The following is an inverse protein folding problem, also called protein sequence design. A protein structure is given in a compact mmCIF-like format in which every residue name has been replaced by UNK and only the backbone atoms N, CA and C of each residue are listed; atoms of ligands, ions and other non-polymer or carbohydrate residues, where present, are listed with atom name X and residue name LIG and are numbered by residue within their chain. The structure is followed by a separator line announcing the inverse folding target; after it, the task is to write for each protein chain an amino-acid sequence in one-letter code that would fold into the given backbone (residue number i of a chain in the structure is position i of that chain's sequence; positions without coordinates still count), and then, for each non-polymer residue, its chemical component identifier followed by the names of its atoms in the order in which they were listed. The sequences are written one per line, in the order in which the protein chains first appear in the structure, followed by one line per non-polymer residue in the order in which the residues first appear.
data_IF_467895511274
#
_entry.id   IF_467895511274
#
_cell.length_a   1.000
_cell.length_b   1.000
_cell.length_c   1.000
_cell.angle_alpha   90.00
_cell.angle_beta   90.00
_cell.angle_gamma   90.00
#
_symmetry.space_group_name_H-M   'P 1'
#
loop_
_entity.id
_entity.type
_entity.pdbx_description
1 polymer ?
#
# COMPACT_ATOMS: atom_id res chain seq x y z
N UNK A 1 30.12 -2.17 6.69
CA UNK A 1 30.06 -3.98 6.99
C UNK A 1 28.48 -4.18 8.30
N UNK A 2 28.04 -4.81 8.10
CA UNK A 2 26.87 -4.95 8.98
C UNK A 2 26.80 -6.70 9.68
N UNK A 3 26.31 -6.68 10.47
CA UNK A 3 26.08 -7.81 11.20
C UNK A 3 24.49 -8.36 12.06
N UNK A 4 23.86 -9.15 11.67
CA UNK A 4 22.14 -9.17 12.29
C UNK A 4 21.26 -8.56 11.78
N UNK A 5 21.88 -7.69 10.69
CA UNK A 5 20.68 -6.56 9.85
C UNK A 5 20.76 -4.60 11.16
N UNK A 6 22.53 -5.17 11.43
CA UNK A 6 22.82 -3.38 12.22
C UNK A 6 23.47 -3.36 11.31
N UNK A 7 24.49 -1.57 11.09
CA UNK A 7 25.38 -1.49 10.27
C UNK A 7 26.67 -1.35 11.78
N UNK A 8 27.32 -2.45 11.19
CA UNK A 8 28.35 -2.42 12.52
C UNK A 8 29.92 -1.39 11.92
N UNK A 9 30.36 -1.43 10.58
CA UNK A 9 30.96 -0.04 10.03
C UNK A 9 30.86 0.43 9.29
N UNK A 10 31.15 2.01 8.81
CA UNK A 10 30.67 2.85 8.14
C UNK A 10 31.71 3.44 7.62
N UNK A 11 32.86 3.19 6.51
CA UNK A 11 34.10 3.77 6.44
C UNK A 11 35.29 3.37 5.03
N UNK A 12 35.69 3.58 4.90
CA UNK A 12 37.08 3.23 4.11
C UNK A 12 37.47 1.61 4.11
N UNK A 13 37.66 1.28 3.41
CA UNK A 13 38.51 0.06 3.31
C UNK A 13 39.55 -0.26 4.47
N UNK A 14 40.59 0.88 4.43
CA UNK A 14 41.58 0.51 5.03
C UNK A 14 41.64 1.16 6.87
N UNK A 15 40.53 1.67 6.59
CA UNK A 15 40.21 1.72 8.22
C UNK A 15 39.25 0.65 8.92
N UNK A 16 39.35 -0.52 8.02
CA UNK A 16 38.48 -1.77 9.16
C UNK A 16 39.48 -2.38 9.67
N UNK A 17 38.98 -2.42 11.25
CA UNK A 17 39.49 -2.92 12.34
C UNK A 17 39.94 -4.68 12.21
N UNK A 18 41.16 -4.80 11.51
CA UNK A 18 41.79 -6.64 11.65
C UNK A 18 41.72 -6.49 9.47
N UNK A 19 41.78 -8.44 9.64
CA UNK A 19 42.07 -8.24 8.05
C UNK A 19 40.19 -8.94 7.89
N UNK A 20 39.67 -9.02 6.69
CA UNK A 20 38.58 -8.58 5.69
C UNK A 20 37.98 -10.27 6.25
N UNK A 21 38.97 -11.06 5.69
CA UNK A 21 38.51 -12.37 5.56
C UNK A 21 38.11 -13.16 6.83
N UNK A 22 38.94 -12.67 8.31
CA UNK A 22 38.60 -13.03 9.50
C UNK A 22 36.96 -12.51 9.82
N UNK A 23 36.91 -11.36 9.25
CA UNK A 23 35.31 -10.20 9.91
C UNK A 23 34.53 -10.79 9.25
N UNK A 24 34.47 -11.15 7.93
CA UNK A 24 33.17 -11.65 7.36
C UNK A 24 32.81 -13.07 6.80
N UNK A 25 31.65 -13.34 6.76
CA UNK A 25 31.10 -14.11 6.22
C UNK A 25 31.21 -14.46 4.78
N UNK A 26 30.81 -12.88 4.06
CA UNK A 26 30.82 -12.66 2.78
C UNK A 26 31.06 -11.49 2.67
N UNK A 27 31.43 -11.09 1.29
CA UNK A 27 32.26 -10.16 0.97
C UNK A 27 31.44 -9.29 -0.67
N UNK A 28 30.78 -8.62 -0.78
CA UNK A 28 29.77 -7.95 -1.43
C UNK A 28 30.79 -7.03 -2.21
N UNK A 29 31.43 -6.99 -3.68
CA UNK A 29 31.51 -5.92 -4.51
C UNK A 29 31.16 -4.80 -4.36
N UNK A 30 30.76 -4.23 -4.31
CA UNK A 30 29.50 -3.11 -5.54
C UNK A 30 30.17 -1.76 -6.53
N UNK A 31 29.81 -2.02 -7.96
CA UNK A 31 30.36 -0.99 -8.56
C UNK A 31 29.20 0.42 -8.13
N UNK A 32 29.80 1.92 -8.18
CA UNK A 32 28.93 2.67 -8.16
C UNK A 32 28.91 3.39 -6.38
N UNK A 33 27.16 3.90 -6.60
CA UNK A 33 26.64 4.50 -5.07
C UNK A 33 25.81 3.34 -4.69
N UNK A 34 25.98 2.82 -3.29
CA UNK A 34 25.14 1.96 -2.38
C UNK A 34 24.62 3.01 -1.37
N UNK A 35 23.18 2.93 -1.55
CA UNK A 35 22.03 3.91 -0.73
C UNK A 35 21.67 2.86 0.47
N UNK A 36 20.79 3.47 1.27
CA UNK A 36 19.63 2.60 2.27
C UNK A 36 18.41 1.98 1.30
N UNK A 37 17.83 0.66 0.95
CA UNK A 37 16.76 0.96 0.70
C UNK A 37 15.56 2.15 0.53
N UNK A 38 15.30 2.36 -0.56
CA UNK A 38 13.79 3.37 -0.75
C UNK A 38 12.41 3.16 0.33
N UNK A 39 12.67 4.35 0.53
CA UNK A 39 11.11 4.20 1.30
C UNK A 39 10.09 4.57 0.08
N UNK A 40 9.26 4.11 -0.23
CA UNK A 40 7.45 4.59 -0.73
C UNK A 40 6.83 4.85 0.71
N UNK A 41 6.59 6.06 0.43
CA UNK A 41 6.01 6.53 2.26
C UNK A 41 3.99 6.76 1.56
N UNK A 42 3.70 6.40 0.08
CA UNK A 42 2.19 6.31 -0.17
C UNK A 42 1.83 5.71 -1.61
N UNK A 43 1.13 4.64 -1.21
CA UNK A 43 0.94 3.38 -1.94
C UNK A 43 -0.35 2.62 -2.36
N UNK A 44 -1.12 2.60 -3.16
CA UNK A 44 -2.71 1.84 -3.30
C UNK A 44 -2.06 0.68 -4.04
N UNK A 45 -1.32 -0.08 -3.42
CA UNK A 45 -0.96 -1.39 -4.38
C UNK A 45 -2.01 -2.76 -4.18
N UNK A 46 -2.57 -2.47 -3.42
CA UNK A 46 -3.79 -3.44 -3.09
C UNK A 46 -5.51 -3.25 -3.69
N UNK A 47 -5.23 -3.17 -4.67
CA UNK A 47 -6.69 -3.50 -5.29
C UNK A 47 -6.57 -4.11 -6.73
N UNK A 48 -8.16 -4.94 -6.95
CA UNK A 48 -8.54 -5.77 -7.86
C UNK A 48 -9.15 -4.70 -9.19
N UNK A 49 -9.65 -5.51 -10.65
CA UNK A 49 -9.82 -5.04 -11.48
C UNK A 49 -8.74 -3.93 -12.09
N UNK A 50 -9.26 -3.13 -13.17
CA UNK A 50 -8.29 -2.29 -13.76
C UNK A 50 -8.78 -0.70 -14.36
N UNK A 51 -8.78 0.12 -14.55
CA UNK A 51 -9.39 0.97 -15.17
C UNK A 51 -8.93 1.71 -16.83
N UNK A 52 -8.37 0.72 -17.47
CA UNK A 52 -8.18 0.86 -19.06
C UNK A 52 -9.43 1.36 -19.73
N UNK A 53 -10.35 1.01 -19.35
CA UNK A 53 -11.66 1.74 -20.57
C UNK A 53 -11.98 3.18 -19.63
N UNK A 54 -11.85 3.23 -18.66
CA UNK A 54 -11.59 4.84 -18.01
C UNK A 54 -10.62 5.43 -18.87
N UNK A 55 -9.45 4.78 -18.72
CA UNK A 55 -8.25 5.81 -19.22
C UNK A 55 -8.39 6.11 -20.69
N UNK A 56 -9.06 5.08 -21.76
CA UNK A 56 -9.26 5.46 -23.35
C UNK A 56 -10.78 6.16 -23.21
N UNK A 57 -11.23 6.27 -22.54
CA UNK A 57 -12.52 7.46 -22.23
C UNK A 57 -12.01 8.55 -22.04
N UNK A 58 -11.13 8.92 -21.44
CA UNK A 58 -10.20 10.43 -21.61
C UNK A 58 -9.32 10.58 -21.96
N UNK A 59 -8.89 9.71 -22.63
CA UNK A 59 -7.96 9.81 -24.49
C UNK A 59 -9.17 10.74 -25.52
N UNK A 60 -10.36 9.52 -25.39
CA UNK A 60 -11.56 10.60 -26.09
C UNK A 60 -11.86 11.70 -26.04
N UNK A 61 -11.59 12.16 -25.09
CA UNK A 61 -12.34 13.62 -24.31
C UNK A 61 -13.03 13.59 -23.20
N UNK A 62 -13.50 12.20 -22.86
CA UNK A 62 -14.16 12.30 -21.72
C UNK A 62 -13.51 12.72 -20.41
N UNK A 63 -15.15 14.14 -19.86
CA UNK A 63 -14.55 14.33 -18.78
C UNK A 63 -14.75 13.63 -17.44
N UNK A 64 -13.97 13.65 -16.39
CA UNK A 64 -13.64 12.86 -14.90
C UNK A 64 -15.62 12.53 -14.48
N UNK A 65 -16.15 13.70 -14.83
CA UNK A 65 -17.55 13.71 -14.26
C UNK A 65 -18.29 12.86 -15.22
N UNK A 66 -18.38 13.08 -16.56
CA UNK A 66 -19.03 11.87 -17.55
C UNK A 66 -18.57 10.84 -16.81
N UNK A 67 -17.29 10.30 -16.92
CA UNK A 67 -16.57 8.86 -16.36
C UNK A 67 -17.21 8.53 -15.30
N UNK A 68 -17.58 9.10 -14.20
CA UNK A 68 -17.83 8.95 -12.73
C UNK A 68 -19.80 8.55 -12.63
N UNK A 69 -20.29 9.40 -13.77
CA UNK A 69 -21.54 8.79 -13.81
C UNK A 69 -22.08 7.95 -14.83
N UNK A 70 -20.77 7.55 -15.42
CA UNK A 70 -21.54 6.28 -16.10
C UNK A 70 -20.90 5.21 -15.32
N UNK A 71 -20.34 4.63 -14.04
CA UNK A 71 -20.31 3.92 -12.72
C UNK A 71 -18.80 3.86 -12.89
N UNK A 72 -17.73 4.79 -13.05
CA UNK A 72 -16.48 4.77 -13.19
C UNK A 72 -15.82 5.46 -11.66
N UNK A 73 -14.77 5.40 -11.74
CA UNK A 73 -13.93 6.05 -10.77
C UNK A 73 -13.39 5.37 -9.90
N UNK A 74 -13.41 5.65 -8.42
CA UNK A 74 -13.18 5.19 -7.15
C UNK A 74 -13.92 3.88 -7.18
N UNK A 75 -15.58 4.19 -7.01
CA UNK A 75 -16.41 2.57 -6.93
C UNK A 75 -16.30 1.76 -8.19
N UNK A 76 -15.51 2.00 -9.20
CA UNK A 76 -15.40 0.74 -10.11
C UNK A 76 -14.36 -0.13 -9.50
N UNK A 77 -13.41 0.70 -8.89
CA UNK A 77 -12.19 -0.12 -7.90
C UNK A 77 -12.98 -0.95 -6.70
N UNK A 78 -13.72 -0.26 -6.39
CA UNK A 78 -14.36 -0.46 -4.89
C UNK A 78 -15.35 -1.89 -5.30
N UNK A 79 -16.15 -1.94 -6.53
CA UNK A 79 -16.72 -2.95 -6.92
C UNK A 79 -15.82 -4.29 -6.81
N UNK A 80 -14.68 -4.24 -7.64
CA UNK A 80 -13.70 -4.49 -8.30
C UNK A 80 -13.17 -5.59 -7.03
N UNK A 81 -12.96 -4.41 -5.99
CA UNK A 81 -12.22 -5.08 -4.46
C UNK A 81 -13.21 -6.06 -3.89
N UNK A 82 -14.47 -5.31 -3.71
CA UNK A 82 -15.34 -6.37 -2.79
C UNK A 82 -15.67 -7.84 -3.54
N UNK A 83 -15.87 -7.64 -5.15
CA UNK A 83 -16.18 -8.91 -5.44
C UNK A 83 -14.82 -9.98 -5.53
N UNK A 84 -13.49 -9.84 -5.32
CA UNK A 84 -12.36 -10.09 -5.43
C UNK A 84 -12.39 -10.81 -4.13
N UNK A 85 -11.89 -12.31 -4.00
CA UNK A 85 -11.28 -12.97 -2.67
C UNK A 85 -9.77 -12.15 -2.61
N UNK A 86 -9.17 -12.57 -1.33
CA UNK A 86 -8.27 -12.51 -0.46
C UNK A 86 -6.90 -12.92 -1.51
N UNK A 87 -7.30 -14.31 -1.84
CA UNK A 87 -6.72 -15.22 -2.48
C UNK A 87 -6.38 -14.10 -4.03
N UNK A 88 -7.45 -13.53 -4.49
CA UNK A 88 -7.26 -12.79 -6.02
C UNK A 88 -6.57 -11.51 -5.91
N UNK A 89 -6.76 -10.91 -4.52
CA UNK A 89 -6.28 -9.70 -4.23
C UNK A 89 -4.78 -9.71 -4.19
N UNK A 90 -4.40 -11.26 -3.26
CA UNK A 90 -2.94 -10.92 -3.07
C UNK A 90 -2.19 -11.15 -4.27
N UNK A 91 -2.45 -11.98 -5.10
CA UNK A 91 -2.01 -12.27 -6.69
C UNK A 91 -2.03 -11.05 -7.78
N UNK A 92 -3.13 -10.83 -7.71
CA UNK A 92 -2.88 -9.13 -8.39
C UNK A 92 -2.59 -8.23 -7.65
N UNK A 93 -2.05 -8.37 -6.51
CA UNK A 93 -0.61 -7.29 -6.00
C UNK A 93 0.56 -7.72 -6.15
N UNK A 94 0.81 -8.80 -6.15
CA UNK A 94 2.41 -8.95 -6.43
C UNK A 94 2.66 -8.47 -7.01
N UNK A 95 2.50 -8.55 -8.91
CA UNK A 95 3.70 -8.05 -9.68
C UNK A 95 3.77 -6.36 -9.21
N UNK A 96 2.74 -5.60 -8.71
CA UNK A 96 2.53 -4.48 -8.10
C UNK A 96 4.21 -4.08 -7.16
N UNK A 97 4.24 -5.15 -6.28
CA UNK A 97 5.29 -4.85 -5.20
C UNK A 97 6.61 -5.57 -6.10
N UNK A 98 6.76 -6.73 -7.05
CA UNK A 98 7.06 -7.10 -7.56
C UNK A 98 8.63 -5.60 -8.68
N UNK A 99 7.37 -5.33 -8.61
CA UNK A 99 8.00 -3.59 -9.70
C UNK A 99 8.39 -2.84 -8.87
N UNK A 100 8.36 -2.58 -7.88
CA UNK A 100 9.16 -1.58 -6.19
C UNK A 100 10.14 -2.05 -6.17
N UNK A 101 10.27 -2.98 -5.72
CA UNK A 101 11.69 -4.17 -5.64
C UNK A 101 12.11 -3.55 -6.60
N UNK A 102 12.18 -4.04 -7.60
CA UNK A 102 13.32 -3.65 -8.90
C UNK A 102 13.59 -2.15 -9.21
N UNK A 103 12.59 -1.57 -8.69
CA UNK A 103 13.24 -0.19 -8.22
C UNK A 103 14.23 0.66 -7.21
N UNK A 104 14.30 -0.71 -6.08
CA UNK A 104 15.06 -0.62 -4.87
C UNK A 104 14.25 -0.08 -3.57
N UNK A 105 12.69 0.18 -3.63
CA UNK A 105 12.06 0.05 -2.58
C UNK A 105 12.19 -1.01 -1.55
N UNK A 106 12.33 -0.89 -0.15
CA UNK A 106 12.30 -1.70 0.59
C UNK A 106 11.50 -1.47 1.55
N UNK A 107 11.02 -0.43 1.91
CA UNK A 107 9.57 -0.10 2.44
C UNK A 107 8.34 0.31 2.09
N UNK A 108 7.25 0.24 2.42
CA UNK A 108 6.26 0.45 2.03
C UNK A 108 5.06 1.21 2.85
N UNK A 109 4.27 2.38 2.76
CA UNK A 109 2.98 2.20 3.28
C UNK A 109 2.15 1.92 2.58
N UNK A 110 1.18 1.06 2.56
CA UNK A 110 0.55 0.43 1.74
C UNK A 110 -1.34 0.86 2.60
N UNK A 111 -2.13 1.78 1.89
CA UNK A 111 -3.05 2.34 2.16
C UNK A 111 -4.47 1.12 2.12
N UNK A 112 -5.24 0.85 2.86
CA UNK A 112 -6.59 0.52 2.22
C UNK A 112 -7.46 1.67 1.72
N UNK A 113 -8.52 1.43 1.57
CA UNK A 113 -9.78 3.05 0.63
C UNK A 113 -10.44 2.67 -0.18
N UNK A 114 -10.39 1.36 -0.92
CA UNK A 114 -11.44 0.72 -1.92
C UNK A 114 -12.40 -0.74 -0.95
N UNK A 115 -12.34 -0.70 -0.12
CA UNK A 115 -13.21 -1.60 0.42
C UNK A 115 -14.77 -0.86 0.96
N UNK A 116 -14.21 0.64 1.76
CA UNK A 116 -15.69 0.83 1.96
C UNK A 116 -16.46 0.34 3.29
N UNK A 117 -16.16 -1.03 3.66
CA UNK A 117 -16.92 -1.83 4.58
C UNK A 117 -15.76 -2.47 5.85
N UNK A 118 -16.28 -2.78 6.64
CA UNK A 118 -15.59 -3.56 7.66
C UNK A 118 -14.64 -4.29 7.06
N UNK A 119 -15.45 -5.58 5.93
CA UNK A 119 -15.39 -6.61 6.15
C UNK A 119 -13.95 -6.71 4.79
N UNK A 120 -14.24 -5.48 3.73
CA UNK A 120 -13.46 -5.48 2.91
C UNK A 120 -11.85 -4.68 3.06
N UNK A 121 -12.41 -3.65 4.12
CA UNK A 121 -10.93 -2.77 4.83
C UNK A 121 -9.87 -3.74 5.10
N UNK A 122 -10.63 -4.72 6.00
CA UNK A 122 -10.18 -5.94 6.68
C UNK A 122 -9.11 -6.51 5.64
N UNK A 123 -9.88 -7.08 4.90
CA UNK A 123 -9.23 -7.68 3.76
C UNK A 123 -8.34 -7.37 2.86
N UNK A 124 -7.86 -6.14 2.67
CA UNK A 124 -7.13 -5.45 1.66
C UNK A 124 -5.77 -4.80 2.80
N UNK A 125 -6.31 -4.81 4.29
CA UNK A 125 -5.21 -4.69 4.99
C UNK A 125 -4.34 -6.00 5.36
N UNK A 126 -5.02 -7.20 5.04
CA UNK A 126 -4.62 -8.36 5.33
C UNK A 126 -3.50 -8.92 4.71
N UNK A 127 -4.23 -8.69 3.47
CA UNK A 127 -3.42 -8.37 2.13
C UNK A 127 -2.18 -7.89 1.85
N UNK A 128 -2.26 -6.66 2.48
CA UNK A 128 -1.32 -5.68 2.61
C UNK A 128 0.53 -6.11 3.69
N UNK A 129 -0.48 -6.49 4.59
CA UNK A 129 0.60 -7.54 5.94
C UNK A 129 1.21 -9.16 4.98
N UNK A 130 0.32 -9.83 4.86
CA UNK A 130 0.45 -10.69 3.62
C UNK A 130 1.44 -10.49 2.68
N UNK A 131 1.47 -9.29 2.02
CA UNK A 131 2.51 -9.28 0.85
C UNK A 131 3.84 -8.73 1.71
N UNK A 132 3.96 -7.87 3.05
CA UNK A 132 5.08 -7.96 3.22
C UNK A 132 5.88 -8.89 3.75
N UNK A 133 5.10 -9.90 4.31
CA UNK A 133 5.62 -11.23 5.07
C UNK A 133 6.32 -11.95 3.91
N UNK A 134 5.33 -12.02 2.45
CA UNK A 134 5.43 -13.03 1.17
C UNK A 134 7.14 -12.75 1.05
N UNK A 135 7.74 -10.73 0.40
CA UNK A 135 8.48 -10.44 -0.30
C UNK A 135 9.70 -9.85 1.27
N UNK A 136 9.40 -10.12 2.18
CA UNK A 136 10.23 -9.40 3.34
C UNK A 136 10.97 -8.20 3.41
N UNK A 137 9.98 -7.45 3.15
CA UNK A 137 10.00 -6.12 3.22
C UNK A 137 9.09 -5.43 4.17
N UNK A 138 9.08 -4.27 4.52
CA UNK A 138 8.74 -3.49 5.55
C UNK A 138 7.70 -2.84 4.88
N UNK A 139 6.30 -3.23 5.64
CA UNK A 139 5.05 -2.68 5.24
C UNK A 139 4.65 -1.93 6.79
N UNK A 140 3.85 -0.55 6.16
CA UNK A 140 2.76 -0.06 7.05
C UNK A 140 2.10 -0.18 6.39
N UNK A 141 0.83 -0.64 7.10
CA UNK A 141 -0.65 -0.07 6.93
C UNK A 141 -1.54 1.03 7.36
N UNK A 142 -2.13 1.65 6.21
CA UNK A 142 -2.64 2.91 6.61
C UNK A 142 -4.15 2.27 6.54
N UNK A 143 -5.23 3.14 7.52
CA UNK A 143 -6.58 2.57 7.22
C UNK A 143 -7.00 3.96 6.65
N UNK A 144 -7.42 3.84 4.96
CA UNK A 144 -7.93 4.68 4.80
C UNK A 144 -9.79 4.62 4.38
N UNK A 145 -10.20 3.98 5.30
CA UNK A 145 -11.89 4.05 5.23
C UNK A 145 -12.70 5.47 4.68
N UNK A 146 -12.16 6.17 5.20
CA UNK A 146 -12.60 7.66 4.59
C UNK A 146 -12.23 7.93 3.52
N UNK A 147 -12.27 7.56 2.48
CA UNK A 147 -11.90 7.55 0.93
C UNK A 147 -12.38 8.08 -0.06
N UNK A 148 -13.83 7.77 0.16
CA UNK A 148 -15.03 7.97 -0.49
C UNK A 148 -16.10 7.18 0.21
N UNK A 149 -17.19 7.94 0.16
CA UNK A 149 -18.67 8.05 0.60
C UNK A 149 -19.57 6.42 -0.40
N UNK A 150 -19.29 5.19 0.49
CA UNK A 150 -20.03 3.93 -0.26
C UNK A 150 -21.32 4.58 -0.52
N UNK A 151 -22.14 3.86 -1.42
CA UNK A 151 -23.66 4.47 -2.19
C UNK A 151 -24.20 4.07 -0.66
N UNK A 152 -23.90 2.63 0.03
CA UNK A 152 -24.92 2.50 1.03
C UNK A 152 -25.04 3.74 2.23
N UNK A 153 -24.16 4.24 2.48
CA UNK A 153 -24.50 5.80 3.40
C UNK A 153 -24.81 7.14 2.17
N UNK A 154 -25.29 6.63 1.12
CA UNK A 154 -25.41 7.83 -0.01
C UNK A 154 -26.40 8.92 1.24
N UNK A 155 -25.77 10.45 1.20
CA UNK A 155 -26.15 10.91 2.13
C UNK A 155 -26.17 11.40 3.55
N UNK A 156 -25.54 10.34 4.26
CA UNK A 156 -25.21 10.20 5.48
C UNK A 156 -23.57 10.20 5.70
N UNK A 157 -22.81 10.87 5.32
CA UNK A 157 -21.57 11.30 5.65
C UNK A 157 -21.10 10.73 6.87
N UNK A 158 -21.83 11.69 7.52
CA UNK A 158 -21.37 11.59 9.28
C UNK A 158 -21.52 10.21 10.05
N UNK A 159 -22.67 9.24 9.51
CA UNK A 159 -22.85 8.10 10.00
C UNK A 159 -21.87 7.18 9.27
N UNK A 160 -21.83 6.92 7.97
CA UNK A 160 -20.46 6.36 7.41
C UNK A 160 -18.63 6.61 8.46
N UNK A 161 -18.47 8.01 8.71
CA UNK A 161 -17.59 8.19 9.61
C UNK A 161 -17.56 7.72 11.06
N UNK A 162 -18.77 7.87 11.51
CA UNK A 162 -19.26 6.99 12.89
C UNK A 162 -18.73 5.57 12.58
N UNK A 163 -19.57 4.99 11.79
CA UNK A 163 -19.45 3.10 11.70
C UNK A 163 -17.59 3.05 11.38
N UNK A 164 -17.00 3.96 10.37
CA UNK A 164 -15.49 3.36 10.10
C UNK A 164 -14.79 3.84 11.01
N UNK A 165 -14.74 5.15 11.97
CA UNK A 165 -13.99 5.05 13.69
C UNK A 165 -14.68 4.23 14.34
N UNK A 166 -15.51 3.25 14.43
CA UNK A 166 -16.32 2.18 15.03
C UNK A 166 -15.46 0.92 14.47
N UNK A 167 -14.98 0.50 13.49
CA UNK A 167 -14.13 -0.71 12.84
C UNK A 167 -12.52 -0.38 13.33
N UNK A 168 -11.77 0.56 13.68
CA UNK A 168 -10.50 1.00 14.08
C UNK A 168 -10.28 0.14 15.48
N UNK A 169 -10.90 -0.21 16.37
CA UNK A 169 -10.14 -0.72 17.57
C UNK A 169 -10.43 -2.21 17.00
N UNK A 170 -11.45 -2.93 16.35
CA UNK A 170 -11.00 -4.06 15.83
C UNK A 170 -10.28 -4.48 15.06
N UNK A 171 -9.75 -3.56 14.09
CA UNK A 171 -8.34 -3.62 13.51
C UNK A 171 -7.13 -3.75 13.79
N UNK A 172 -7.08 -2.77 14.42
CA UNK A 172 -5.78 -2.37 15.79
C UNK A 172 -5.57 -3.29 16.61
N UNK A 173 -6.47 -4.45 16.71
CA UNK A 173 -6.59 -5.06 17.84
C UNK A 173 -5.97 -6.34 17.06
N UNK A 174 -6.51 -6.48 16.03
CA UNK A 174 -5.85 -7.80 14.83
C UNK A 174 -4.52 -7.69 13.83
N UNK A 175 -3.68 -6.51 14.33
CA UNK A 175 -2.73 -5.78 14.25
C UNK A 175 -2.45 -5.42 12.76
N UNK A 176 -3.65 -5.08 12.13
CA UNK A 176 -3.90 -4.73 10.64
C UNK A 176 -3.32 -3.21 10.10
N UNK A 177 -3.55 -2.33 11.57
CA UNK A 177 -3.28 -0.82 11.31
C UNK A 177 -2.34 -0.33 12.50
N UNK A 178 -1.29 0.25 11.51
CA UNK A 178 -0.05 1.10 11.73
C UNK A 178 -0.91 3.17 11.82
N UNK A 179 -1.78 3.21 10.42
CA UNK A 179 -1.74 4.83 10.96
C UNK A 179 -3.25 4.46 10.17
N UNK A 180 -4.28 6.12 10.08
CA UNK A 180 -5.63 5.79 9.61
C UNK A 180 -4.89 7.41 8.91
N UNK A 181 -5.98 7.69 7.70
CA UNK A 181 -5.92 8.54 6.95
C UNK A 181 -7.24 9.05 6.43
N UNK A 182 -7.53 10.31 6.29
CA UNK A 182 -8.43 10.55 5.86
C UNK A 182 -8.68 11.43 4.33
N UNK A 183 -9.41 11.27 3.19
CA UNK A 183 -9.41 11.99 2.33
C UNK A 183 -10.20 13.36 2.07
N UNK A 184 -10.32 14.31 2.83
CA UNK A 184 -10.78 15.80 3.59
C UNK A 184 -10.76 16.47 2.33
N UNK A 185 -11.42 17.10 1.39
CA UNK A 185 -11.91 17.01 0.21
C UNK A 185 -13.37 17.39 -0.19
N UNK A 186 -13.81 18.85 -1.02
CA UNK A 186 -15.16 18.99 -1.33
C UNK A 186 -16.06 18.28 -2.05
N UNK A 187 -15.05 16.88 -2.34
CA UNK A 187 -15.33 15.60 -3.16
C UNK A 187 -15.55 14.60 -2.17
N UNK A 188 -14.80 14.73 -1.32
CA UNK A 188 -14.70 13.28 -0.42
C UNK A 188 -15.75 13.67 0.87
N UNK A 189 -14.60 13.85 1.91
CA UNK A 189 -15.34 14.37 3.39
C UNK A 189 -15.05 16.22 3.81
N UNK A 190 -15.81 16.68 4.06
CA UNK A 190 -15.70 18.04 4.66
C UNK A 190 -15.50 18.44 5.91
#
# INVERSE_FOLDING_TARGET
GWKDGVITYAGSRAGLPGEIDGLSDEIIEAEGVVTPGLVDCHTHVVFAGDRAVEFELRLQGASYEQIARAGGGILSTVRAVRAASEDELFRQSEPRIAALLRDGVTSLEIKSGYGLDFDNERKMLRVARALGERFGITVRTTCLAAHALPPEFAGDADGYIDAAIGWLPRLHAEGLVDAVDAFCEGIGFS
#
